data_IF_166346482598
#
_entry.id   IF_166346482598
#
_cell.length_a   1.000
_cell.length_b   1.000
_cell.length_c   1.000
_cell.angle_alpha   90.00
_cell.angle_beta   90.00
_cell.angle_gamma   90.00
#
_symmetry.space_group_name_H-M   'P 1'
#
loop_
_entity.id
_entity.type
_entity.pdbx_description
1 polymer ?
#
# COMPACT_ATOMS: atom_id res chain seq x y z
N UNK A 1 -8.71 -12.73 -14.57
CA UNK A 1 -7.77 -11.50 -13.99
C UNK A 1 -8.09 -10.44 -13.08
N UNK A 2 -7.67 -9.93 -12.64
CA UNK A 2 -8.24 -8.52 -12.46
C UNK A 2 -9.26 -7.67 -13.06
N UNK A 3 -8.79 -7.25 -14.32
CA UNK A 3 -9.33 -6.27 -14.69
C UNK A 3 -10.68 -6.84 -15.55
N UNK A 4 -10.77 -8.68 -15.81
CA UNK A 4 -11.84 -9.08 -16.10
C UNK A 4 -13.02 -9.30 -14.93
N UNK A 5 -12.33 -9.42 -13.43
CA UNK A 5 -13.13 -9.38 -12.61
C UNK A 5 -13.95 -7.60 -11.86
N UNK A 6 -13.00 -6.56 -12.10
CA UNK A 6 -13.77 -5.43 -12.26
C UNK A 6 -14.65 -4.93 -13.53
N UNK A 7 -14.63 -5.77 -14.58
CA UNK A 7 -15.70 -5.21 -15.47
C UNK A 7 -16.77 -6.10 -15.25
N UNK A 8 -16.68 -7.73 -15.13
CA UNK A 8 -17.59 -8.77 -14.34
C UNK A 8 -18.52 -7.97 -13.59
N UNK A 9 -18.07 -7.31 -12.73
CA UNK A 9 -18.74 -6.47 -11.48
C UNK A 9 -19.92 -5.33 -11.80
N UNK A 10 -19.76 -4.89 -13.14
CA UNK A 10 -20.36 -3.67 -13.62
C UNK A 10 -20.89 -2.64 -12.56
N UNK A 11 -20.34 -2.39 -11.45
CA UNK A 11 -20.86 -1.66 -10.44
C UNK A 11 -21.44 -1.97 -9.10
N UNK A 12 -21.54 -3.36 -9.59
CA UNK A 12 -22.40 -3.73 -8.34
C UNK A 12 -21.80 -4.03 -7.19
N UNK A 13 -20.45 -4.82 -6.84
CA UNK A 13 -19.64 -4.51 -6.35
C UNK A 13 -18.15 -4.17 -6.73
N UNK A 14 -17.44 -3.08 -5.59
CA UNK A 14 -16.47 -2.33 -5.75
C UNK A 14 -14.68 -3.73 -5.19
N UNK A 15 -14.34 -4.05 -6.66
CA UNK A 15 -12.90 -4.82 -6.52
C UNK A 15 -12.00 -3.47 -6.41
N UNK A 16 -11.34 -4.21 -4.72
CA UNK A 16 -10.34 -3.22 -4.21
C UNK A 16 -9.09 -4.23 -4.49
N UNK A 17 -7.89 -4.10 -5.64
CA UNK A 17 -6.60 -4.31 -5.48
C UNK A 17 -5.82 -4.37 -4.19
N UNK A 18 -5.15 -5.34 -3.14
CA UNK A 18 -4.76 -4.78 -2.11
C UNK A 18 -3.30 -5.51 -2.09
N UNK A 19 -2.41 -6.19 -2.77
CA UNK A 19 -1.36 -7.02 -2.73
C UNK A 19 -0.37 -6.12 -3.36
N UNK A 20 0.81 -5.42 -2.34
CA UNK A 20 1.69 -4.89 -2.95
C UNK A 20 1.01 -3.48 -3.94
N UNK A 21 0.66 -2.60 -3.80
CA UNK A 21 -0.09 -1.08 -4.40
C UNK A 21 0.84 -0.04 -3.33
N UNK A 22 1.60 0.47 -4.53
CA UNK A 22 3.01 1.33 -3.60
C UNK A 22 2.62 2.54 -4.79
N UNK A 23 3.10 4.00 -4.47
CA UNK A 23 3.08 4.84 -5.26
C UNK A 23 3.72 4.42 -6.81
N UNK A 24 4.83 4.05 -7.00
CA UNK A 24 5.12 3.48 -8.26
C UNK A 24 4.27 2.90 -9.45
N UNK A 25 3.10 1.90 -8.57
CA UNK A 25 2.56 1.20 -9.59
C UNK A 25 0.83 1.16 -9.67
N UNK A 26 0.50 2.50 -8.64
CA UNK A 26 -0.68 2.55 -8.43
C UNK A 26 -1.69 3.28 -9.57
N UNK A 27 -0.56 3.75 -10.64
CA UNK A 27 -1.39 4.52 -11.88
C UNK A 27 -1.51 3.44 -13.02
N UNK A 28 -0.75 2.66 -13.03
CA UNK A 28 -0.75 1.87 -14.05
C UNK A 28 -1.32 0.52 -13.61
N UNK A 29 -1.71 -0.02 -12.35
CA UNK A 29 -2.76 -0.72 -11.95
C UNK A 29 -4.58 -0.32 -11.83
N UNK A 30 -4.68 1.25 -11.88
CA UNK A 30 -5.65 1.55 -12.03
C UNK A 30 -6.16 1.88 -13.75
N UNK A 31 -5.23 2.33 -14.54
CA UNK A 31 -5.23 2.35 -15.86
C UNK A 31 -5.38 0.83 -16.57
N UNK A 32 -4.82 -0.38 -15.89
CA UNK A 32 -4.95 -1.62 -16.81
C UNK A 32 -6.24 -2.21 -16.46
N UNK A 33 -6.34 -2.08 -14.78
CA UNK A 33 -7.57 -3.08 -14.51
C UNK A 33 -9.00 -1.86 -14.43
N UNK A 34 -9.30 -1.12 -14.72
CA UNK A 34 -10.45 0.04 -14.16
C UNK A 34 -10.80 0.08 -12.71
N UNK A 35 -9.79 -0.16 -11.82
CA UNK A 35 -10.44 -0.43 -10.47
C UNK A 35 -10.39 1.48 -10.14
N UNK A 36 -11.25 1.40 -9.34
CA UNK A 36 -11.84 2.90 -8.46
C UNK A 36 -11.50 3.33 -7.00
N UNK A 37 -10.91 1.96 -6.36
CA UNK A 37 -10.66 1.81 -4.73
C UNK A 37 -9.26 0.93 -4.65
N UNK A 38 -8.62 1.51 -4.00
CA UNK A 38 -7.08 0.62 -3.69
C UNK A 38 -6.74 0.30 -2.16
N UNK A 39 -6.74 -0.59 -1.79
CA UNK A 39 -5.79 -1.14 -0.17
C UNK A 39 -4.06 -1.13 -0.64
N UNK A 40 -4.02 -0.23 0.28
CA UNK A 40 -2.01 -0.04 0.66
C UNK A 40 -1.68 -0.08 1.73
N UNK A 41 -0.94 -0.87 2.25
CA UNK A 41 -0.29 -0.68 3.31
C UNK A 41 0.60 0.17 3.92
N UNK A 42 0.91 1.24 2.71
CA UNK A 42 1.98 2.41 2.96
C UNK A 42 2.75 2.25 4.61
N UNK A 43 3.65 1.08 4.57
CA UNK A 43 3.81 0.83 5.88
C UNK A 43 5.62 0.98 5.51
N UNK A 44 6.30 1.37 6.73
CA UNK A 44 7.68 1.87 6.52
C UNK A 44 8.12 0.97 7.98
N UNK A 45 9.48 0.86 7.90
CA UNK A 45 9.97 -0.31 9.29
C UNK A 45 10.77 1.16 10.27
N UNK A 46 10.65 1.24 11.41
CA UNK A 46 10.92 2.06 12.81
C UNK A 46 11.39 1.62 13.47
N UNK A 47 12.37 1.51 13.53
CA UNK A 47 13.59 1.56 14.92
C UNK A 47 12.98 1.95 16.27
N UNK A 48 13.06 0.93 16.83
CA UNK A 48 12.74 1.17 18.60
C UNK A 48 13.47 2.13 19.50
N UNK A 49 12.77 2.54 19.97
CA UNK A 49 13.34 4.23 20.91
C UNK A 49 14.38 4.12 22.09
N UNK A 50 14.07 2.94 22.43
CA UNK A 50 14.49 2.06 23.72
C UNK A 50 15.79 1.98 23.83
N UNK A 51 16.58 2.69 24.75
CA UNK A 51 17.71 3.50 24.76
C UNK A 51 18.75 2.35 25.32
N UNK A 52 18.60 1.35 26.13
CA UNK A 52 18.76 -0.03 26.37
C UNK A 52 18.62 -0.80 25.30
N UNK A 53 19.53 -2.11 25.03
CA UNK A 53 19.06 -2.91 23.81
C UNK A 53 19.51 -4.67 24.31
N UNK A 54 19.77 -5.55 24.34
CA UNK A 54 19.89 -6.58 24.87
C UNK A 54 20.66 -7.44 24.30
N UNK A 55 22.33 -7.60 23.76
CA UNK A 55 22.70 -8.17 22.05
C UNK A 55 22.56 -9.67 22.47
N UNK A 56 22.19 -10.46 23.18
CA UNK A 56 22.26 -11.72 23.71
C UNK A 56 20.75 -12.24 23.22
N UNK A 57 19.99 -11.42 23.16
CA UNK A 57 18.35 -11.60 22.86
C UNK A 57 18.42 -11.91 21.47
N UNK A 58 19.33 -10.97 20.76
CA UNK A 58 19.38 -11.22 18.63
C UNK A 58 17.67 -10.80 18.24
N UNK A 59 17.17 -10.22 19.05
CA UNK A 59 16.08 -9.36 18.71
C UNK A 59 16.15 -8.09 17.25
N UNK A 60 15.59 -8.02 16.73
CA UNK A 60 15.53 -6.68 15.52
C UNK A 60 13.89 -5.86 16.44
N UNK A 61 14.86 -4.96 16.96
CA UNK A 61 13.82 -4.17 17.36
C UNK A 61 12.97 -3.15 16.86
N UNK A 62 12.03 -3.83 15.60
CA UNK A 62 11.92 -2.68 14.34
C UNK A 62 10.75 -3.01 14.40
N UNK A 63 9.31 -1.66 15.04
CA UNK A 63 7.80 -1.66 14.39
C UNK A 63 7.74 -1.48 13.43
N UNK A 64 6.64 -1.71 12.58
CA UNK A 64 5.90 -1.03 11.66
C UNK A 64 5.22 -0.20 11.75
N UNK A 65 5.43 1.08 11.18
CA UNK A 65 4.31 2.40 11.12
C UNK A 65 3.95 2.60 9.92
N UNK A 66 3.26 3.67 9.70
CA UNK A 66 2.73 4.34 8.45
C UNK A 66 3.47 5.45 8.17
N UNK A 67 4.12 5.17 6.89
CA UNK A 67 5.02 5.56 5.67
C UNK A 67 4.02 7.48 5.31
N UNK A 68 4.19 8.08 5.92
CA UNK A 68 3.16 9.24 5.64
C UNK A 68 3.26 9.97 4.04
N UNK A 69 4.48 9.69 3.82
CA UNK A 69 5.35 10.28 2.38
C UNK A 69 4.52 9.27 1.23
N UNK A 70 4.89 8.00 1.72
CA UNK A 70 4.70 7.41 0.47
C UNK A 70 3.18 7.03 0.75
N UNK A 71 2.20 7.17 1.12
CA UNK A 71 0.79 7.30 1.39
C UNK A 71 0.24 8.97 0.61
N UNK A 72 0.87 9.52 0.89
CA UNK A 72 0.52 10.83 0.46
C UNK A 72 1.30 11.01 -0.90
N UNK A 73 2.48 10.36 -1.58
CA UNK A 73 2.56 10.07 -2.74
C UNK A 73 1.45 9.58 -3.73
N UNK A 74 1.46 8.18 -3.25
CA UNK A 74 -0.12 7.37 -3.73
C UNK A 74 -1.84 8.33 -4.16
N UNK A 75 -1.66 9.21 -3.08
CA UNK A 75 -3.21 10.39 -2.72
C UNK A 75 -2.89 11.34 -3.86
N UNK A 76 -1.51 11.62 -4.02
CA UNK A 76 -0.97 12.73 -5.39
C UNK A 76 -1.22 12.25 -6.57
N UNK A 77 -0.76 10.90 -6.83
CA UNK A 77 -0.95 9.68 -8.20
C UNK A 77 -1.91 9.59 -8.24
N UNK A 78 -3.31 9.25 -7.28
CA UNK A 78 -4.40 9.03 -7.99
C UNK A 78 -5.44 10.48 -8.27
N UNK A 79 -5.24 11.78 -7.55
CA UNK A 79 -5.65 13.06 -7.46
C UNK A 79 -5.07 13.36 -9.13
N UNK A 80 -3.99 13.23 -9.42
CA UNK A 80 -3.68 13.47 -10.62
C UNK A 80 -4.13 13.02 -12.53
N UNK A 81 -5.11 12.11 -11.71
CA UNK A 81 -5.71 11.01 -12.82
C UNK A 81 -6.84 11.86 -13.63
#
# INVERSE_FOLDING_TARGET
TLAKLVSQANGRIIIMPGSGVRAENIKALAEKTGAVEFHSSARKQQESKMEFKREEMKENLVSVALDVEEAGKITQHLQSM
#
